data_IF_183053713423
#
_entry.id   IF_183053713423
#
_cell.length_a   1.000
_cell.length_b   1.000
_cell.length_c   1.000
_cell.angle_alpha   90.00
_cell.angle_beta   90.00
_cell.angle_gamma   90.00
#
_symmetry.space_group_name_H-M   'P 1'
#
loop_
_entity.id
_entity.type
_entity.pdbx_description
1 polymer ?
#
# COMPACT_ATOMS: atom_id res chain seq x y z
N UNK A 1 -18.84 -34.03 -15.43
CA UNK A 1 -20.22 -33.97 -15.24
C UNK A 1 -20.34 -33.57 -13.58
N UNK A 2 -18.93 -32.42 -13.56
CA UNK A 2 -19.38 -32.28 -12.25
C UNK A 2 -18.59 -30.83 -12.50
N UNK A 3 -19.69 -29.55 -12.46
CA UNK A 3 -18.56 -28.45 -13.05
C UNK A 3 -18.73 -27.26 -11.26
N UNK A 4 -17.74 -26.54 -12.03
CA UNK A 4 -18.24 -25.25 -11.12
C UNK A 4 -17.90 -25.17 -9.56
N UNK A 5 -17.05 -24.24 -9.07
CA UNK A 5 -17.21 -22.66 -8.98
C UNK A 5 -15.90 -21.91 -8.46
N UNK A 6 -15.46 -21.45 -9.23
CA UNK A 6 -14.27 -20.11 -9.60
C UNK A 6 -15.39 -19.17 -8.43
N UNK A 7 -14.53 -18.32 -7.11
CA UNK A 7 -14.83 -17.83 -6.11
C UNK A 7 -14.24 -16.69 -5.47
N UNK A 8 -13.25 -16.71 -6.12
CA UNK A 8 -12.02 -15.46 -5.35
C UNK A 8 -12.55 -14.08 -5.44
N UNK A 9 -13.42 -13.98 -4.05
CA UNK A 9 -13.78 -12.82 -3.60
C UNK A 9 -12.97 -11.50 -3.09
N UNK A 10 -12.30 -10.90 -3.35
CA UNK A 10 -11.28 -10.16 -3.05
C UNK A 10 -11.88 -9.07 -2.70
N UNK A 11 -12.48 -8.26 -0.87
CA UNK A 11 -13.18 -7.71 -0.76
C UNK A 11 -11.60 -6.64 -0.49
N UNK A 12 -12.70 -4.79 -1.85
CA UNK A 12 -11.65 -3.86 -1.52
C UNK A 12 -12.32 -3.25 -0.34
N UNK A 13 -10.82 -3.20 0.73
CA UNK A 13 -10.99 -2.57 1.95
C UNK A 13 -11.46 -1.32 1.48
N UNK A 14 -12.10 -0.30 2.35
CA UNK A 14 -12.29 0.96 2.06
C UNK A 14 -10.79 1.57 2.29
N UNK A 15 -10.13 2.29 1.01
CA UNK A 15 -8.95 2.54 1.09
C UNK A 15 -8.43 3.84 2.13
N UNK A 16 -7.65 4.20 3.01
CA UNK A 16 -8.01 4.79 4.47
C UNK A 16 -7.16 5.98 3.51
N UNK A 17 -7.87 7.48 3.23
CA UNK A 17 -7.28 8.48 2.67
C UNK A 17 -6.91 9.51 3.69
N UNK A 18 -5.75 10.14 3.22
CA UNK A 18 -5.26 11.00 3.93
C UNK A 18 -6.44 12.70 4.07
N UNK A 19 -6.57 13.70 4.69
CA UNK A 19 -7.28 14.95 4.71
C UNK A 19 -7.46 15.62 3.14
N UNK A 20 -6.12 15.15 2.30
CA UNK A 20 -6.24 16.09 1.02
C UNK A 20 -6.48 14.75 0.22
N UNK A 21 -7.18 13.72 0.52
CA UNK A 21 -7.91 12.97 -0.29
C UNK A 21 -6.89 11.77 -1.34
N UNK A 22 -5.60 11.71 -0.29
CA UNK A 22 -4.62 11.07 -1.44
C UNK A 22 -4.48 9.72 -0.51
N UNK A 23 -4.11 8.74 -1.34
CA UNK A 23 -4.00 7.16 -0.71
C UNK A 23 -2.56 7.18 -0.17
N UNK A 24 -2.29 6.37 0.99
CA UNK A 24 -0.57 6.15 1.68
C UNK A 24 0.46 5.02 0.34
N UNK A 25 -0.31 4.80 -0.55
CA UNK A 25 0.40 3.96 -1.67
C UNK A 25 1.37 5.30 -2.36
N UNK A 26 0.65 6.29 -2.58
CA UNK A 26 1.18 7.75 -3.95
C UNK A 26 2.50 7.93 -3.05
N UNK A 27 2.22 8.24 -1.94
CA UNK A 27 3.50 8.96 -1.41
C UNK A 27 4.77 7.64 -1.49
N UNK A 28 4.51 6.59 -1.15
CA UNK A 28 5.65 5.34 -1.72
C UNK A 28 6.34 5.58 -2.93
N UNK A 29 5.76 5.86 -3.80
CA UNK A 29 6.16 6.55 -5.19
C UNK A 29 6.62 4.79 -6.12
N UNK A 30 7.80 5.06 -6.79
CA UNK A 30 8.47 4.03 -7.60
C UNK A 30 8.85 2.91 -6.88
N UNK A 31 9.36 1.99 -7.66
CA UNK A 31 10.12 0.32 -6.74
C UNK A 31 11.48 0.54 -6.35
N UNK A 32 12.09 0.99 -5.47
CA UNK A 32 12.93 0.20 -4.62
C UNK A 32 13.76 -0.39 -5.63
N UNK A 33 15.13 0.15 -5.13
CA UNK A 33 16.28 -0.53 -6.53
C UNK A 33 17.51 -1.18 -4.98
N UNK A 34 16.84 -0.37 -3.41
CA UNK A 34 17.14 -1.25 -2.18
C UNK A 34 16.97 -2.56 -2.26
N UNK A 35 17.61 -3.02 -0.95
CA UNK A 35 17.79 -4.48 -1.11
C UNK A 35 16.28 -4.90 0.05
N UNK A 36 15.62 -5.70 0.16
CA UNK A 36 14.55 -6.42 0.68
C UNK A 36 15.01 -6.73 2.13
N UNK A 37 14.27 -5.95 2.68
CA UNK A 37 14.92 -5.55 4.56
C UNK A 37 15.42 -4.98 4.71
N UNK A 38 16.04 -3.92 3.93
CA UNK A 38 17.58 -2.50 4.04
C UNK A 38 16.61 -2.01 5.10
N UNK A 39 17.47 -0.75 6.40
CA UNK A 39 16.82 0.29 6.79
C UNK A 39 16.43 1.19 6.11
N UNK A 40 17.26 1.38 5.16
CA UNK A 40 16.92 2.56 3.83
C UNK A 40 14.79 2.70 3.86
N UNK A 41 14.71 1.79 3.90
CA UNK A 41 12.80 1.51 3.63
C UNK A 41 12.05 1.48 4.60
N UNK A 42 13.32 1.53 5.87
CA UNK A 42 12.28 1.78 7.00
C UNK A 42 12.05 3.46 7.66
N UNK A 43 13.33 3.92 6.94
CA UNK A 43 13.11 5.56 6.63
C UNK A 43 12.21 6.33 5.87
N UNK A 44 11.91 5.19 4.79
CA UNK A 44 11.12 6.10 3.59
C UNK A 44 9.49 5.77 4.36
N UNK A 45 9.47 4.58 4.80
CA UNK A 45 8.06 4.56 5.46
C UNK A 45 7.91 5.26 6.80
N UNK A 46 8.66 5.73 7.53
CA UNK A 46 8.26 6.69 8.56
C UNK A 46 8.22 8.12 8.07
N UNK A 47 9.08 8.31 6.63
CA UNK A 47 8.28 9.87 6.26
C UNK A 47 7.22 9.96 5.45
N UNK A 48 6.43 8.68 5.33
CA UNK A 48 5.27 8.49 4.25
C UNK A 48 4.15 8.63 5.68
N UNK A 49 4.65 8.16 6.77
CA UNK A 49 3.76 8.28 7.76
C UNK A 49 3.11 9.83 8.46
N UNK A 50 4.28 10.48 8.16
CA UNK A 50 4.49 11.81 8.82
C UNK A 50 3.86 12.54 7.95
N UNK A 51 4.27 12.13 6.82
CA UNK A 51 3.34 13.42 5.51
C UNK A 51 1.48 12.98 5.63
N UNK A 52 1.18 11.44 5.78
CA UNK A 52 -0.31 11.02 5.45
C UNK A 52 -0.79 11.37 6.54
N UNK A 53 -0.25 11.83 8.05
CA UNK A 53 -0.99 11.67 8.97
C UNK A 53 -1.42 13.40 9.29
N UNK A 54 -0.78 14.51 8.43
CA UNK A 54 -1.30 15.92 8.23
C UNK A 54 -2.35 16.48 7.69
#
# INVERSE_FOLDING_TARGET
>A
WRARRVGNKSMATPIKVNRIGLEAQIYKGGKTTLCAGCGHNAISERIIDAFYEM
#
